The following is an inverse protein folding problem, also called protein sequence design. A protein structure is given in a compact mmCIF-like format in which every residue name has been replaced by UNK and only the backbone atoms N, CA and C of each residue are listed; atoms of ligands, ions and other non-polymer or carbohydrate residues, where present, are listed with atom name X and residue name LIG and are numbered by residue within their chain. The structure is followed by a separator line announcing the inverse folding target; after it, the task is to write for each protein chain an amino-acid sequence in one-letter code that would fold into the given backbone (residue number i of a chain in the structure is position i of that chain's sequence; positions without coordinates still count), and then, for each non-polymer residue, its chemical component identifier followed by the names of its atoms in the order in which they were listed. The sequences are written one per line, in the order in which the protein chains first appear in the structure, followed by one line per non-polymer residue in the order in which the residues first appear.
data_IF_857541421648
#
_entry.id   IF_857541421648
#
_cell.length_a   1.000
_cell.length_b   1.000
_cell.length_c   1.000
_cell.angle_alpha   90.00
_cell.angle_beta   90.00
_cell.angle_gamma   90.00
#
_symmetry.space_group_name_H-M   'P 1'
#
loop_
_entity.id
_entity.type
_entity.pdbx_description
1 polymer ?
#
# COMPACT_ATOMS: atom_id res chain seq x y z
N UNK A 1 18.48 13.18 17.03
CA UNK A 1 18.91 11.64 16.31
C UNK A 1 19.24 12.04 14.64
N UNK A 2 20.58 12.39 14.22
CA UNK A 2 21.07 12.09 12.98
C UNK A 2 20.71 11.50 12.07
N UNK A 3 20.27 10.21 12.02
CA UNK A 3 19.92 9.38 11.73
C UNK A 3 18.82 9.92 10.83
N UNK A 4 18.01 9.93 11.46
CA UNK A 4 16.28 10.52 11.32
C UNK A 4 16.12 11.50 10.29
N UNK A 5 16.83 12.69 10.25
CA UNK A 5 16.83 13.56 9.68
C UNK A 5 17.19 13.53 7.99
N UNK A 6 18.50 12.74 8.39
CA UNK A 6 18.84 12.01 6.97
C UNK A 6 17.81 11.24 5.81
N UNK A 7 17.05 10.34 7.04
CA UNK A 7 16.29 9.43 6.78
C UNK A 7 14.70 10.18 5.91
N UNK A 8 14.35 11.48 6.33
CA UNK A 8 13.62 12.49 5.98
C UNK A 8 13.81 13.26 4.71
N UNK A 9 15.16 13.11 4.00
CA UNK A 9 15.50 13.87 3.20
C UNK A 9 15.46 12.50 2.15
N UNK A 10 15.30 11.70 2.30
CA UNK A 10 15.12 10.52 1.57
C UNK A 10 13.64 10.13 1.33
N UNK A 11 13.19 10.44 2.61
CA UNK A 11 11.73 10.55 1.92
C UNK A 11 11.35 11.55 0.86
N UNK A 12 11.39 12.68 1.22
CA UNK A 12 11.08 13.48 0.23
C UNK A 12 12.10 13.76 -0.52
N UNK A 13 12.89 13.03 -1.15
CA UNK A 13 13.44 12.30 -2.62
C UNK A 13 12.02 10.96 -3.24
N UNK A 14 12.43 10.39 -2.17
CA UNK A 14 11.06 9.35 -2.68
C UNK A 14 9.67 10.15 -3.19
N UNK A 15 9.66 11.34 -2.46
CA UNK A 15 8.05 11.85 -2.48
C UNK A 15 8.50 12.41 -3.75
N UNK A 16 9.15 12.88 -4.48
CA UNK A 16 9.74 13.90 -5.13
C UNK A 16 9.80 13.13 -6.71
N UNK A 17 9.72 11.47 -5.98
CA UNK A 17 10.04 10.84 -7.06
C UNK A 17 11.36 10.77 -7.78
N UNK A 18 12.49 11.01 -7.06
CA UNK A 18 13.84 11.10 -7.07
C UNK A 18 14.52 9.32 -6.82
N UNK A 19 13.94 8.53 -6.49
CA UNK A 19 13.61 6.78 -6.51
C UNK A 19 15.35 6.50 -6.16
N UNK A 20 15.83 6.62 -7.21
CA UNK A 20 17.51 6.22 -7.01
C UNK A 20 18.12 6.89 -6.01
N UNK A 21 17.91 8.17 -6.45
CA UNK A 21 18.40 9.12 -5.11
C UNK A 21 18.25 8.56 -3.60
N UNK A 22 16.82 8.46 -3.53
CA UNK A 22 16.42 8.23 -2.29
C UNK A 22 16.99 7.03 -2.03
N UNK A 23 17.23 5.94 -2.63
CA UNK A 23 17.63 4.22 -2.41
C UNK A 23 19.03 4.28 -1.72
N UNK A 24 19.57 5.18 -2.54
CA UNK A 24 21.18 5.30 -2.37
C UNK A 24 21.09 6.31 -1.44
N UNK A 25 20.70 6.88 -1.35
CA UNK A 25 21.24 7.53 0.31
C UNK A 25 20.84 7.00 1.28
N UNK A 26 19.61 5.96 1.25
CA UNK A 26 19.29 4.72 3.00
C UNK A 26 20.50 3.49 3.03
N UNK A 27 20.76 3.38 0.84
CA UNK A 27 21.77 2.21 1.22
C UNK A 27 23.01 2.41 1.88
N UNK A 28 23.61 3.97 1.68
CA UNK A 28 24.96 4.53 2.13
C UNK A 28 25.34 3.79 3.53
N UNK A 29 23.76 4.29 4.25
CA UNK A 29 24.50 3.78 5.96
C UNK A 29 23.43 2.38 6.15
N UNK A 30 23.22 1.52 5.70
CA UNK A 30 22.39 1.12 5.84
C UNK A 30 23.07 -0.54 6.39
N UNK A 31 23.07 -0.98 7.04
CA UNK A 31 23.68 -2.04 8.59
C UNK A 31 24.20 -1.50 9.14
N UNK A 32 24.38 0.09 9.35
CA UNK A 32 25.18 1.10 10.00
C UNK A 32 24.13 1.91 10.96
N UNK A 33 23.03 2.19 10.41
CA UNK A 33 22.01 2.90 11.30
C UNK A 33 20.58 2.33 11.44
N UNK A 34 20.08 2.20 12.45
CA UNK A 34 18.35 1.50 12.84
C UNK A 34 17.55 2.08 11.40
N UNK A 35 17.57 3.36 11.43
CA UNK A 35 16.38 3.86 10.68
C UNK A 35 16.56 3.84 9.21
N UNK A 36 17.75 4.29 8.84
CA UNK A 36 18.62 3.52 7.34
C UNK A 36 17.94 2.61 6.93
N UNK A 37 18.76 1.61 7.39
CA UNK A 37 17.98 0.03 7.14
C UNK A 37 16.87 -0.10 7.02
N UNK A 38 16.09 0.64 8.37
CA UNK A 38 14.66 0.34 7.79
C UNK A 38 13.73 0.76 6.91
N UNK A 39 14.33 2.41 6.39
CA UNK A 39 13.90 3.15 5.50
C UNK A 39 14.22 2.56 4.20
N UNK A 40 15.27 2.06 4.19
CA UNK A 40 15.78 1.09 2.68
C UNK A 40 14.66 -0.20 2.75
N UNK A 41 14.65 -0.72 3.38
CA UNK A 41 13.53 -2.06 3.53
C UNK A 41 12.11 -1.76 3.27
N UNK A 42 11.83 -0.68 3.26
CA UNK A 42 10.27 0.25 3.36
C UNK A 42 10.27 0.79 1.78
N UNK A 43 10.91 0.96 1.60
CA UNK A 43 11.24 1.71 -0.28
C UNK A 43 11.56 0.48 -0.83
N UNK A 44 12.13 -0.39 -0.55
CA UNK A 44 12.17 -1.78 -1.18
C UNK A 44 11.42 -3.05 -1.14
N UNK A 45 10.39 -2.55 0.20
CA UNK A 45 9.01 -3.42 0.13
C UNK A 45 8.16 -2.88 -0.79
N UNK A 46 8.11 -1.73 -1.21
CA UNK A 46 7.12 -1.01 -2.09
C UNK A 46 7.56 -1.44 -3.43
N UNK A 47 8.82 -1.10 -3.74
CA UNK A 47 9.65 -1.68 -4.86
C UNK A 47 9.05 -3.12 -5.23
N UNK A 48 9.49 -4.05 -4.40
CA UNK A 48 8.99 -5.42 -4.76
C UNK A 48 7.43 -6.02 -4.49
N UNK A 49 6.35 -4.89 -4.45
CA UNK A 49 5.21 -5.17 -4.17
C UNK A 49 4.85 -4.62 -5.29
N UNK A 50 5.51 -3.83 -6.13
CA UNK A 50 5.17 -3.34 -7.29
C UNK A 50 5.79 -4.47 -8.51
N UNK A 51 6.79 -4.31 -8.41
CA UNK A 51 8.00 -5.28 -9.68
C UNK A 51 7.84 -6.98 -9.17
N UNK A 52 7.44 -7.09 -8.39
CA UNK A 52 7.58 -8.79 -7.78
C UNK A 52 8.84 -9.61 -8.46
N UNK A 53 10.01 -8.32 -8.93
CA UNK A 53 11.47 -9.49 -9.22
C UNK A 53 11.78 -9.56 -8.14
N UNK A 54 12.45 -11.42 -8.71
CA UNK A 54 12.71 -11.85 -7.17
C UNK A 54 13.73 -11.00 -6.99
N UNK A 55 14.87 -10.33 -7.15
CA UNK A 55 16.18 -9.42 -6.51
C UNK A 55 15.33 -8.25 -6.12
N UNK A 56 13.95 -7.57 -6.22
CA UNK A 56 13.73 -6.59 -5.32
C UNK A 56 13.20 -7.28 -4.19
N UNK A 57 12.25 -8.41 -4.36
CA UNK A 57 11.94 -9.26 -2.95
C UNK A 57 13.15 -9.80 -1.91
N UNK A 58 14.13 -10.20 -2.33
CA UNK A 58 15.15 -10.48 -1.43
C UNK A 58 16.09 -9.69 -1.25
N UNK A 59 16.30 -8.42 -1.83
CA UNK A 59 16.85 -7.21 -1.42
C UNK A 59 15.94 -6.22 -0.01
N UNK A 60 14.87 -6.15 -0.25
CA UNK A 60 13.61 -6.09 0.79
C UNK A 60 13.84 -6.86 2.02
N UNK A 61 13.56 -8.17 2.12
CA UNK A 61 13.82 -9.01 2.98
C UNK A 61 15.01 -9.04 3.53
N UNK A 62 16.24 -8.91 2.81
CA UNK A 62 17.52 -9.11 4.03
C UNK A 62 18.02 -7.58 4.43
N UNK A 63 16.89 -6.20 3.62
CA UNK A 63 17.11 -5.33 4.47
C UNK A 63 16.41 -5.24 5.96
N UNK A 64 14.87 -5.70 5.59
CA UNK A 64 14.17 -5.73 6.68
C UNK A 64 14.52 -6.76 7.95
N UNK A 65 15.05 -7.40 7.48
CA UNK A 65 16.00 -8.46 8.49
C UNK A 65 17.13 -8.19 9.28
N UNK A 66 17.86 -6.96 8.82
CA UNK A 66 18.97 -6.54 9.21
C UNK A 66 18.20 -5.65 9.76
N UNK A 67 17.59 -4.75 9.64
CA UNK A 67 16.35 -3.99 10.66
C UNK A 67 15.88 -4.47 11.75
N UNK A 68 15.51 -5.97 11.30
CA UNK A 68 14.41 -6.60 12.75
C UNK A 68 16.01 -6.78 13.93
N UNK A 69 16.92 -7.16 13.43
CA UNK A 69 18.15 -7.67 14.24
C UNK A 69 19.11 -6.52 14.97
N UNK A 70 18.55 -5.41 14.02
CA UNK A 70 20.16 -4.06 14.54
C UNK A 70 18.87 -3.56 15.91
N UNK A 71 17.53 -3.86 15.43
CA UNK A 71 16.23 -3.07 16.56
C UNK A 71 16.50 -4.35 17.49
N UNK A 72 16.10 -5.59 17.22
CA UNK A 72 16.22 -6.57 18.71
C UNK A 72 17.65 -6.34 19.50
N UNK A 73 18.55 -5.69 18.69
CA UNK A 73 20.37 -5.38 19.37
C UNK A 73 19.73 -4.17 20.31
N UNK A 74 19.07 -3.00 20.52
CA UNK A 74 19.04 -1.81 20.55
C UNK A 74 17.27 -1.66 21.87
N UNK A 75 17.01 -3.35 21.59
CA UNK A 75 15.71 -3.25 22.36
C UNK A 75 16.00 -3.60 23.67
N UNK A 76 14.75 -3.45 24.69
CA UNK A 76 15.57 -3.68 25.86
C UNK A 76 15.28 -5.04 26.53
N UNK A 77 16.32 -6.10 27.36
CA UNK A 77 16.59 -7.18 27.20
C UNK A 77 15.32 -7.27 28.39
N UNK A 78 14.36 -8.39 27.70
CA UNK A 78 13.20 -9.06 28.86
C UNK A 78 13.74 -10.18 29.17
N UNK A 79 13.64 -10.37 30.68
CA UNK A 79 13.91 -11.72 31.35
C UNK A 79 13.33 -13.27 30.83
N UNK A 80 13.85 -14.22 30.56
CA UNK A 80 12.82 -15.43 30.17
C UNK A 80 11.41 -15.34 31.11
N UNK A 81 11.46 -15.46 31.66
CA UNK A 81 9.96 -15.49 32.44
C UNK A 81 9.01 -14.23 32.10
N UNK A 82 9.43 -13.24 31.94
CA UNK A 82 8.36 -12.09 31.53
C UNK A 82 8.03 -12.55 30.14
N UNK A 83 8.86 -13.24 28.79
CA UNK A 83 8.77 -13.03 27.58
C UNK A 83 7.88 -14.62 27.70
N UNK A 84 7.51 -15.42 28.67
CA UNK A 84 6.48 -16.01 28.84
C UNK A 84 5.26 -15.98 29.20
N UNK A 85 5.34 -15.16 29.85
CA UNK A 85 4.00 -14.38 30.84
C UNK A 85 3.62 -13.73 29.42
N UNK A 86 3.98 -12.96 28.67
CA UNK A 86 3.76 -11.83 28.18
C UNK A 86 3.08 -12.80 26.39
N UNK A 87 3.76 -13.45 26.46
CA UNK A 87 2.85 -14.86 25.47
C UNK A 87 2.03 -15.19 25.80
N UNK A 88 1.63 -16.07 26.94
CA UNK A 88 0.11 -16.59 27.21
C UNK A 88 -0.86 -15.48 27.82
N UNK A 89 -0.39 -14.58 27.73
CA UNK A 89 -1.78 -13.20 28.70
C UNK A 89 -2.19 -12.84 27.57
N UNK A 90 -1.50 -12.53 26.12
CA UNK A 90 -1.61 -11.66 25.11
C UNK A 90 -1.09 -10.15 25.44
N UNK A 91 -0.61 -9.93 26.04
CA UNK A 91 -0.02 -8.69 26.92
C UNK A 91 0.99 -8.09 25.76
N UNK A 92 1.56 -9.28 25.23
CA UNK A 92 2.56 -8.91 23.81
C UNK A 92 4.15 -8.19 25.14
N UNK A 93 5.35 -8.08 24.12
CA UNK A 93 6.25 -7.13 24.52
C UNK A 93 6.33 -6.06 25.34
N UNK A 94 5.31 -5.21 24.89
CA UNK A 94 4.94 -3.67 25.51
C UNK A 94 4.22 -3.92 27.51
N UNK A 95 3.47 -5.50 27.47
CA UNK A 95 2.34 -5.03 28.55
C UNK A 95 1.18 -4.77 28.30
N UNK A 96 0.26 -5.31 29.43
CA UNK A 96 -0.66 -4.83 28.91
C UNK A 96 -1.55 -4.05 28.55
N UNK A 97 -0.77 -2.69 29.64
CA UNK A 97 -1.11 -1.56 29.35
C UNK A 97 0.08 -0.39 28.84
N UNK A 98 0.76 -1.32 28.27
CA UNK A 98 2.69 -0.49 28.16
C UNK A 98 3.03 0.16 28.88
N UNK A 99 3.15 -0.17 30.50
CA UNK A 99 4.09 -0.19 31.30
C UNK A 99 5.72 -0.46 31.46
N UNK A 100 5.62 -1.20 30.40
CA UNK A 100 7.16 -1.61 30.47
C UNK A 100 7.64 -0.62 29.41
N UNK A 101 6.87 0.36 28.65
CA UNK A 101 7.28 1.37 27.88
C UNK A 101 8.09 2.71 28.86
N UNK A 102 7.15 3.28 29.60
CA UNK A 102 7.84 4.15 30.25
C UNK A 102 8.51 4.11 31.00
N UNK A 103 9.57 3.03 31.35
CA UNK A 103 10.92 2.82 32.14
C UNK A 103 12.02 2.47 30.70
N UNK A 104 11.55 2.65 29.38
CA UNK A 104 12.40 2.96 28.23
C UNK A 104 12.68 4.44 27.84
N UNK A 105 14.33 4.10 27.45
CA UNK A 105 14.70 5.60 26.79
C UNK A 105 14.28 5.69 25.41
N UNK A 106 14.24 6.71 25.32
CA UNK A 106 13.79 7.01 23.46
C UNK A 106 14.16 6.25 22.58
N UNK A 107 15.75 5.94 22.38
CA UNK A 107 16.22 4.46 21.48
C UNK A 107 15.35 3.50 21.76
N UNK A 108 15.15 2.63 23.15
CA UNK A 108 14.62 1.92 23.23
C UNK A 108 13.32 2.03 22.54
N UNK A 109 12.50 2.77 22.77
CA UNK A 109 11.09 2.84 22.45
C UNK A 109 11.11 2.94 20.90
N UNK A 110 12.13 4.20 20.24
CA UNK A 110 12.06 3.50 19.00
C UNK A 110 12.47 2.63 18.25
N UNK A 111 13.32 1.46 19.19
CA UNK A 111 13.85 0.04 18.53
C UNK A 111 12.17 -0.78 18.24
N UNK A 112 11.93 -0.54 19.45
CA UNK A 112 10.21 -1.12 19.73
C UNK A 112 9.54 -0.88 18.38
N UNK A 113 9.65 -0.19 17.81
CA UNK A 113 8.47 0.05 17.05
C UNK A 113 9.63 -0.06 15.17
N UNK A 114 10.38 0.54 15.26
CA UNK A 114 11.14 -0.30 14.03
C UNK A 114 11.39 -1.64 14.15
N UNK A 115 11.25 -2.54 15.17
CA UNK A 115 10.91 -3.68 15.26
C UNK A 115 9.35 -4.20 14.41
N UNK A 116 8.47 -3.62 14.95
CA UNK A 116 7.37 -4.19 14.67
C UNK A 116 6.80 -3.74 12.95
N UNK A 117 7.64 -2.62 12.74
CA UNK A 117 7.68 -2.29 11.36
C UNK A 117 7.96 -2.82 10.47
N UNK A 118 9.64 -3.52 10.74
CA UNK A 118 10.24 -4.10 9.92
C UNK A 118 9.59 -5.69 9.89
N UNK A 119 9.39 -6.22 11.12
CA UNK A 119 8.90 -7.79 11.04
C UNK A 119 7.65 -7.61 10.47
N UNK A 120 6.47 -6.72 10.63
CA UNK A 120 5.01 -6.73 9.84
C UNK A 120 5.49 -6.64 8.38
N UNK A 121 6.58 -6.15 7.68
CA UNK A 121 6.19 -5.79 6.03
C UNK A 121 7.04 -7.17 5.89
N UNK A 122 8.26 -7.50 6.77
CA UNK A 122 8.61 -8.93 6.21
C UNK A 122 7.81 -10.02 6.39
N UNK A 123 7.29 -10.52 7.31
CA UNK A 123 5.24 -11.00 7.27
C UNK A 123 4.85 -11.02 6.06
N UNK A 124 4.43 -9.51 5.80
CA UNK A 124 3.62 -9.60 4.54
C UNK A 124 4.12 -9.44 3.46
N UNK A 125 5.43 -9.48 3.23
CA UNK A 125 6.06 -10.01 1.35
C UNK A 125 6.92 -11.17 1.79
N UNK A 126 6.60 -12.30 2.62
CA UNK A 126 6.79 -13.28 3.05
C UNK A 126 5.22 -14.21 2.56
N UNK A 127 4.32 -13.37 3.47
CA UNK A 127 2.55 -13.84 2.53
C UNK A 127 2.08 -13.72 1.06
N UNK A 128 3.07 -12.80 0.36
CA UNK A 128 2.32 -12.47 -1.07
C UNK A 128 3.53 -12.81 -2.04
N UNK A 129 4.58 -13.61 -1.37
CA UNK A 129 5.55 -14.58 -2.28
C UNK A 129 5.96 -15.80 -2.29
N UNK A 130 5.45 -16.54 -0.86
CA UNK A 130 5.27 -17.49 -0.21
C UNK A 130 4.00 -18.33 -0.66
N UNK A 131 4.35 -19.69 -1.37
CA UNK A 131 2.83 -20.24 -1.57
C UNK A 131 2.45 -21.32 -0.86
N UNK A 132 3.15 -21.39 0.66
CA UNK A 132 3.05 -22.27 1.15
C UNK A 132 1.72 -22.04 2.44
N UNK A 133 0.66 -22.64 2.57
CA UNK A 133 -0.51 -22.76 3.60
C UNK A 133 0.24 -22.38 5.05
N UNK A 134 1.68 -23.27 5.25
CA UNK A 134 2.31 -23.26 6.42
C UNK A 134 3.11 -22.18 6.65
N UNK A 135 3.34 -21.46 5.91
CA UNK A 135 3.90 -20.02 5.87
C UNK A 135 3.02 -19.26 6.27
N UNK A 136 1.41 -19.35 5.60
CA UNK A 136 0.60 -18.61 5.79
C UNK A 136 0.33 -18.16 7.32
N UNK A 137 0.34 -19.75 7.77
CA UNK A 137 -0.13 -19.73 9.51
C UNK A 137 0.29 -18.76 10.12
N UNK A 138 2.02 -19.19 9.89
CA UNK A 138 3.40 -18.64 10.65
C UNK A 138 3.64 -17.36 10.74
N UNK A 139 3.31 -16.97 9.55
CA UNK A 139 3.52 -15.49 9.13
C UNK A 139 2.27 -14.37 9.97
N UNK A 140 1.26 -15.17 9.84
CA UNK A 140 -0.23 -14.44 10.58
C UNK A 140 0.15 -14.24 12.38
N UNK A 141 1.06 -15.18 12.46
CA UNK A 141 0.99 -15.01 13.88
C UNK A 141 2.42 -14.04 14.04
N UNK A 142 3.58 -13.96 13.55
CA UNK A 142 3.87 -12.79 13.69
C UNK A 142 3.81 -11.54 13.30
N UNK A 143 2.43 -11.30 12.29
CA UNK A 143 1.62 -9.92 12.08
C UNK A 143 1.05 -9.84 13.18
N UNK A 144 0.44 -10.87 14.18
CA UNK A 144 0.24 -10.88 15.27
C UNK A 144 1.19 -10.50 16.28
N UNK A 145 1.96 -10.76 16.43
CA UNK A 145 3.16 -10.00 17.40
C UNK A 145 3.49 -8.63 17.31
N UNK A 146 3.72 -8.21 15.95
CA UNK A 146 4.01 -7.05 15.50
C UNK A 146 2.61 -5.56 15.97
N UNK A 147 1.54 -6.35 15.86
CA UNK A 147 0.45 -5.31 16.14
C UNK A 147 0.08 -5.39 17.67
N UNK A 148 0.83 -6.28 18.40
CA UNK A 148 0.85 -6.53 19.90
C UNK A 148 1.59 -5.37 20.33
N UNK A 149 2.97 -5.29 19.59
CA UNK A 149 3.63 -4.25 19.83
C UNK A 149 3.10 -3.21 19.58
N UNK A 150 2.93 -2.50 18.55
CA UNK A 150 1.65 -1.53 18.51
C UNK A 150 0.83 -0.97 19.25
N UNK A 151 -0.18 -2.00 19.05
CA UNK A 151 -1.23 -1.41 20.58
C UNK A 151 -0.18 -1.22 21.84
N UNK A 152 0.30 -2.18 22.63
CA UNK A 152 1.33 -1.63 23.57
C UNK A 152 2.10 -0.39 23.94
N UNK A 153 2.73 0.12 22.15
CA UNK A 153 2.73 1.61 22.20
C UNK A 153 1.89 2.20 22.42
N UNK A 154 0.89 2.39 21.85
CA UNK A 154 -0.12 3.11 21.69
C UNK A 154 -0.93 3.18 22.99
N UNK A 155 -1.02 2.36 24.03
CA UNK A 155 -1.60 2.06 24.85
C UNK A 155 -0.42 3.71 25.85
N UNK A 156 0.76 2.97 25.51
CA UNK A 156 1.65 4.04 26.77
C UNK A 156 1.23 5.17 25.94
N UNK A 157 1.56 5.58 24.92
CA UNK A 157 1.25 7.19 24.03
C UNK A 157 0.04 7.75 24.69
N UNK A 158 -1.36 6.61 24.54
CA UNK A 158 -2.60 6.87 25.12
C UNK A 158 -2.47 7.85 26.58
N UNK A 159 -2.22 6.90 27.75
CA UNK A 159 -2.31 7.08 28.81
C UNK A 159 -1.42 8.47 29.33
N UNK A 160 0.23 8.58 28.19
CA UNK A 160 1.02 9.82 28.58
C UNK A 160 0.38 10.76 29.01
N UNK A 161 -0.45 11.11 27.45
CA UNK A 161 -0.81 11.94 26.98
C UNK A 161 -2.50 12.34 27.62
N UNK A 162 -3.25 11.41 28.07
CA UNK A 162 -4.25 11.53 29.33
C UNK A 162 -4.03 12.07 30.45
N UNK A 163 -2.99 11.44 31.17
CA UNK A 163 -2.06 11.99 32.36
C UNK A 163 -1.44 13.38 32.93
N UNK A 164 -0.47 13.14 31.60
CA UNK A 164 0.42 14.78 31.32
C UNK A 164 0.17 15.75 30.49
N UNK A 165 -0.81 15.31 29.67
CA UNK A 165 -0.62 16.03 27.83
C UNK A 165 0.48 16.05 27.23
N UNK A 166 0.11 16.90 26.24
CA UNK A 166 1.70 17.11 25.23
C UNK A 166 2.79 17.49 25.91
N UNK A 167 2.80 18.21 27.37
CA UNK A 167 3.68 18.51 28.11
C UNK A 167 4.79 16.83 28.70
N UNK A 168 3.82 15.93 29.41
CA UNK A 168 3.93 14.58 29.86
C UNK A 168 5.03 13.97 27.95
N UNK A 169 4.47 14.19 26.82
CA UNK A 169 5.38 13.38 25.75
C UNK A 169 6.36 14.09 25.72
N UNK A 170 7.07 15.48 25.76
CA UNK A 170 8.31 15.85 25.75
C UNK A 170 8.88 15.64 26.66
N UNK A 171 8.52 15.77 27.93
CA UNK A 171 9.23 15.09 29.37
C UNK A 171 9.64 13.75 29.14
N UNK A 172 8.61 12.70 28.39
CA UNK A 172 8.90 11.44 28.24
C UNK A 172 10.01 11.13 27.14
N UNK A 173 10.34 11.98 27.10
CA UNK A 173 11.14 12.10 25.98
C UNK A 173 10.42 11.49 24.53
N UNK A 174 9.27 11.66 24.10
CA UNK A 174 8.44 10.52 23.03
C UNK A 174 8.36 11.62 22.03
N UNK A 175 8.95 11.58 20.93
CA UNK A 175 8.97 12.43 20.03
C UNK A 175 7.89 12.28 18.80
N UNK A 176 7.46 13.07 17.72
CA UNK A 176 6.73 13.35 16.20
C UNK A 176 6.79 12.00 15.89
N UNK A 177 8.03 11.44 15.84
CA UNK A 177 8.40 10.76 14.65
C UNK A 177 8.24 9.02 15.67
N UNK A 178 7.82 8.82 16.68
CA UNK A 178 7.78 7.89 17.20
C UNK A 178 5.81 7.84 17.48
N UNK A 179 5.64 9.06 17.90
CA UNK A 179 4.00 9.38 17.78
C UNK A 179 3.59 8.98 16.26
N UNK A 180 3.63 9.12 15.30
CA UNK A 180 3.17 9.15 14.10
C UNK A 180 3.76 7.82 13.35
N UNK A 181 4.85 7.08 13.86
CA UNK A 181 4.75 5.48 13.67
C UNK A 181 3.78 4.58 14.41
N UNK A 182 3.43 4.87 15.58
CA UNK A 182 2.55 4.46 16.40
C UNK A 182 0.89 4.35 15.90
N UNK A 183 0.81 5.77 15.96
CA UNK A 183 -0.48 6.39 14.45
C UNK A 183 -0.69 5.56 13.55
N UNK A 184 0.48 5.45 12.62
CA UNK A 184 0.79 4.28 11.59
C UNK A 184 0.12 3.08 11.83
N UNK A 185 1.09 2.55 12.68
CA UNK A 185 0.69 1.01 13.10
C UNK A 185 -0.72 0.94 13.31
N UNK A 186 -1.26 1.42 14.34
CA UNK A 186 -2.37 0.95 15.00
C UNK A 186 -3.69 1.38 14.14
N UNK A 187 -3.68 2.54 13.42
CA UNK A 187 -4.55 3.24 12.79
C UNK A 187 -4.66 2.22 11.14
N UNK A 188 -3.62 1.58 10.87
CA UNK A 188 -3.15 1.11 9.38
C UNK A 188 -3.56 -0.58 9.94
N UNK A 189 -3.36 -1.22 11.25
CA UNK A 189 -4.01 -2.35 11.42
C UNK A 189 -5.58 -3.22 11.42
N UNK A 190 -6.04 -1.78 12.26
CA UNK A 190 -8.05 -1.46 12.46
C UNK A 190 -8.46 -1.39 10.98
N UNK A 191 -7.85 -0.52 10.54
CA UNK A 191 -8.31 -0.31 8.83
C UNK A 191 -8.32 -1.54 7.67
N UNK A 192 -7.17 -1.87 7.92
CA UNK A 192 -7.14 -3.42 7.17
C UNK A 192 -7.89 -4.51 7.96
N UNK A 193 -8.36 -4.54 9.02
CA UNK A 193 -8.62 -5.94 9.83
C UNK A 193 -10.55 -5.15 9.43
N UNK A 194 -10.88 -3.71 9.33
CA UNK A 194 -11.98 -3.54 9.56
C UNK A 194 -12.55 -3.74 7.65
N UNK A 195 -11.83 -3.70 6.84
CA UNK A 195 -11.99 -3.75 5.58
C UNK A 195 -12.34 -5.78 4.84
N UNK A 196 -11.86 -6.60 6.03
CA UNK A 196 -11.61 -8.19 5.49
C UNK A 196 -13.32 -8.29 5.32
N UNK A 197 -13.39 -9.51 4.49
CA UNK A 197 -14.76 -9.87 4.55
C UNK A 197 -15.06 -11.08 5.81
N UNK A 198 -16.75 -10.65 5.99
CA UNK A 198 -16.71 -11.61 7.78
C UNK A 198 -16.38 -13.01 7.94
N UNK A 199 -15.78 -13.54 7.09
CA UNK A 199 -15.63 -14.90 7.22
C UNK A 199 -14.26 -14.79 7.93
N UNK A 200 -13.87 -14.10 6.92
CA UNK A 200 -11.98 -13.55 7.66
C UNK A 200 -11.62 -13.64 8.79
N UNK A 201 -12.42 -12.10 8.74
CA UNK A 201 -12.26 -11.31 10.25
C UNK A 201 -12.68 -12.10 11.25
N UNK A 202 -13.31 -13.02 10.99
CA UNK A 202 -14.04 -14.28 12.11
C UNK A 202 -12.80 -15.04 12.95
N UNK A 203 -11.64 -15.63 11.82
CA UNK A 203 -10.68 -16.49 12.28
C UNK A 203 -9.89 -15.27 12.49
N UNK A 204 -9.47 -14.29 12.45
CA UNK A 204 -8.95 -12.79 13.03
C UNK A 204 -9.42 -13.32 14.54
N UNK A 205 -10.61 -12.59 14.67
CA UNK A 205 -11.21 -12.42 16.17
C UNK A 205 -11.04 -13.36 17.06
N UNK A 206 -11.18 -14.65 16.78
CA UNK A 206 -11.09 -15.75 17.70
C UNK A 206 -9.29 -15.88 18.30
N UNK A 207 -8.40 -14.52 17.64
CA UNK A 207 -6.84 -14.73 18.04
C UNK A 207 -6.97 -13.29 18.20
N UNK A 208 -8.18 -12.74 18.92
CA UNK A 208 -8.36 -11.61 19.69
C UNK A 208 -7.84 -9.92 18.72
N UNK A 209 -7.29 -10.40 17.59
CA UNK A 209 -7.95 -9.25 16.39
C UNK A 209 -9.62 -8.55 16.55
N UNK A 210 -9.50 -7.40 16.32
CA UNK A 210 -10.84 -6.90 16.06
C UNK A 210 -10.40 -5.71 15.13
N UNK A 211 -11.35 -5.29 13.94
CA UNK A 211 -10.98 -3.70 13.42
C UNK A 211 -12.38 -3.10 13.58
N UNK A 212 -11.52 -1.70 13.79
CA UNK A 212 -12.53 -0.56 14.29
C UNK A 212 -12.16 0.09 13.22
N UNK A 213 -12.81 0.90 11.94
CA UNK A 213 -12.49 1.86 10.86
C UNK A 213 -12.41 3.24 11.22
N UNK A 214 -13.75 3.56 12.20
CA UNK A 214 -13.63 4.75 12.85
C UNK A 214 -12.50 5.24 13.47
N UNK A 215 -12.00 4.43 14.60
CA UNK A 215 -11.07 4.35 15.57
C UNK A 215 -9.57 4.55 14.34
N UNK A 216 -9.52 3.45 13.65
CA UNK A 216 -8.31 3.32 12.72
C UNK A 216 -8.47 4.51 11.87
N UNK A 217 -9.45 5.14 10.77
CA UNK A 217 -9.29 6.67 10.16
C UNK A 217 -9.26 7.75 11.26
N UNK A 218 -9.09 7.95 12.80
CA UNK A 218 -9.03 8.90 13.66
C UNK A 218 -7.52 8.86 14.06
N UNK A 219 -7.05 7.82 13.98
CA UNK A 219 -5.63 7.57 14.29
C UNK A 219 -4.63 8.18 13.11
N UNK A 220 -5.19 7.76 11.84
CA UNK A 220 -4.28 8.26 10.93
C UNK A 220 -4.24 9.66 9.93
N UNK A 221 -5.44 10.24 10.30
CA UNK A 221 -6.23 11.57 10.63
C UNK A 221 -4.90 12.46 11.57
N UNK A 222 -4.99 12.37 13.07
CA UNK A 222 -3.87 12.37 13.23
C UNK A 222 -2.46 12.37 13.72
N UNK A 223 -2.04 11.40 12.94
CA UNK A 223 -0.63 10.64 12.44
C UNK A 223 -0.37 11.84 11.12
N UNK A 224 -1.37 11.97 10.46
CA UNK A 224 -1.33 12.81 9.00
C UNK A 224 -1.33 14.27 9.79
N UNK A 225 -2.14 15.04 10.52
CA UNK A 225 -2.09 15.99 11.34
C UNK A 225 -2.75 16.70 10.66
N UNK A 226 -4.05 15.73 10.50
CA UNK A 226 -5.52 16.75 10.15
C UNK A 226 -6.58 16.29 11.03
N UNK A 227 -7.19 17.48 11.74
CA UNK A 227 -7.28 18.67 11.22
C UNK A 227 -6.16 19.31 12.14
N UNK A 228 -5.29 20.39 11.74
CA UNK A 228 -4.20 20.71 11.67
C UNK A 228 -4.39 21.69 13.30
N UNK A 229 -4.78 20.90 14.15
CA UNK A 229 -4.86 21.34 15.67
C UNK A 229 -3.26 20.87 16.57
N UNK A 230 -3.47 22.01 17.57
CA UNK A 230 -1.91 21.59 18.40
C UNK A 230 -1.62 20.01 18.81
N UNK A 231 -3.04 19.47 19.24
CA UNK A 231 -3.15 18.37 19.38
C UNK A 231 -2.42 17.14 18.10
N UNK A 232 -2.59 17.24 17.24
CA UNK A 232 -2.51 16.77 15.93
C UNK A 232 -1.23 16.94 15.69
N UNK A 233 -0.64 18.34 15.63
CA UNK A 233 0.82 18.60 15.59
C UNK A 233 2.03 18.31 16.66
N UNK A 234 0.84 18.20 17.63
CA UNK A 234 2.59 17.39 18.85
C UNK A 234 2.09 15.98 19.22
N UNK A 235 1.25 15.27 18.27
CA UNK A 235 1.04 13.93 17.87
C UNK A 235 1.27 12.99 17.01
N UNK A 236 2.37 14.11 15.54
CA UNK A 236 2.75 13.26 14.53
C UNK A 236 2.65 14.41 13.59
N UNK A 237 1.90 15.41 13.37
CA UNK A 237 2.04 15.71 12.41
C UNK A 237 3.16 16.34 11.74
N UNK A 238 4.49 16.19 12.02
CA UNK A 238 5.76 16.57 11.93
C UNK A 238 6.75 15.25 11.67
N UNK A 239 6.03 14.26 11.91
CA UNK A 239 6.70 12.88 12.25
C UNK A 239 7.33 11.87 11.33
N UNK A 240 8.25 11.50 10.90
CA UNK A 240 8.62 10.73 9.73
C UNK A 240 7.73 9.97 8.83
N UNK A 241 6.71 9.42 9.75
CA UNK A 241 5.39 8.54 9.28
C UNK A 241 4.14 9.27 8.60
N UNK A 242 4.44 10.36 8.70
CA UNK A 242 3.24 11.63 8.28
C UNK A 242 2.22 11.07 7.13
N UNK A 243 3.33 11.02 5.57
CA UNK A 243 3.29 10.71 4.32
C UNK A 243 2.45 9.32 4.31
N UNK A 244 3.13 8.46 4.95
CA UNK A 244 2.37 6.93 5.16
C UNK A 244 1.23 7.10 5.35
N UNK A 245 0.79 8.04 6.56
CA UNK A 245 -0.73 7.96 7.19
C UNK A 245 -1.32 8.71 6.36
N UNK A 246 -1.13 9.77 5.70
CA UNK A 246 -1.73 10.37 4.32
C UNK A 246 -2.15 9.47 3.05
N UNK A 247 -0.95 8.94 3.03
CA UNK A 247 -1.31 7.74 1.87
C UNK A 247 -2.38 6.75 1.91
N UNK A 248 -2.49 6.08 3.64
CA UNK A 248 -3.39 5.25 3.66
C UNK A 248 -4.57 6.15 3.53
N UNK A 249 -5.19 7.11 4.43
CA UNK A 249 -6.07 8.08 4.19
C UNK A 249 -6.78 8.12 2.48
N UNK A 250 -5.65 8.36 1.95
CA UNK A 250 -5.88 8.24 0.56
C UNK A 250 -6.26 6.77 -0.33
N UNK A 251 -5.45 5.95 -0.21
CA UNK A 251 -5.45 4.51 -0.43
C UNK A 251 -6.78 4.34 0.04
N UNK A 252 -7.60 4.68 0.94
CA UNK A 252 -8.96 4.46 1.63
C UNK A 252 -10.43 5.50 0.40
N UNK A 253 -10.19 6.81 1.11
CA UNK A 253 -11.16 7.47 0.31
C UNK A 253 -10.81 7.77 -0.87
N UNK A 254 -10.40 7.44 -1.53
CA UNK A 254 -9.62 7.67 -3.51
C UNK A 254 -9.99 6.42 -3.96
N UNK A 255 -8.85 5.39 -3.72
CA UNK A 255 -8.76 4.41 -4.45
C UNK A 255 -9.84 2.69 -3.80
N UNK A 256 -9.72 2.76 -2.33
CA UNK A 256 -10.76 1.88 -2.16
C UNK A 256 -11.93 1.87 -2.34
N UNK A 257 -12.84 3.39 -2.08
CA UNK A 257 -14.09 3.87 -2.84
C UNK A 257 -14.45 4.05 -3.79
N UNK A 258 -13.29 3.79 -4.91
CA UNK A 258 -13.88 3.42 -6.61
C UNK A 258 -14.00 2.30 -6.40
N UNK A 259 -13.86 1.13 -5.75
CA UNK A 259 -13.70 -0.47 -6.25
C UNK A 259 -14.27 -0.86 -5.36
N UNK A 260 -14.97 -0.69 -4.50
CA UNK A 260 -15.74 -1.04 -3.41
C UNK A 260 -16.88 0.22 -3.00
N UNK A 261 -18.07 -0.04 -2.52
CA UNK A 261 -18.91 0.82 -1.66
C UNK A 261 -18.11 1.24 -0.28
N UNK A 262 -18.11 2.38 0.18
CA UNK A 262 -17.64 3.49 0.97
C UNK A 262 -18.56 4.21 1.64
N UNK A 263 -19.58 3.77 2.57
CA UNK A 263 -20.68 4.79 2.66
C UNK A 263 -19.62 6.15 3.72
N UNK A 264 -18.41 5.56 4.78
CA UNK A 264 -17.97 6.76 5.40
C UNK A 264 -16.57 7.07 4.78
N UNK A 265 -16.69 7.32 3.26
CA UNK A 265 -15.72 8.15 2.51
C UNK A 265 -15.55 9.45 2.37
N UNK A 266 -14.78 10.28 2.26
CA UNK A 266 -14.75 11.83 2.58
C UNK A 266 -13.56 12.38 1.16
N UNK A 267 -14.86 12.28 0.24
CA UNK A 267 -13.60 12.78 -0.97
C UNK A 267 -13.18 14.20 -0.52
N UNK A 268 -13.91 15.04 -0.19
CA UNK A 268 -13.50 16.46 0.10
C UNK A 268 -12.31 16.68 0.99
N UNK A 269 -12.33 15.20 1.86
CA UNK A 269 -11.12 15.94 2.81
C UNK A 269 -9.71 14.79 2.23
N UNK A 270 -10.13 13.88 1.33
CA UNK A 270 -8.82 13.48 0.74
C UNK A 270 -8.30 14.83 -0.34
N UNK A 271 -9.23 15.24 -1.09
CA UNK A 271 -8.82 16.58 -1.67
C UNK A 271 -7.78 17.09 -0.95
N UNK A 272 -8.38 17.32 0.22
CA UNK A 272 -7.42 18.72 0.65
C UNK A 272 -6.00 18.36 1.35
N UNK A 273 -5.83 16.96 1.88
CA UNK A 273 -4.78 15.76 1.88
C UNK A 273 -3.93 16.38 0.53
N UNK A 274 -4.55 15.83 -0.98
CA UNK A 274 -3.46 15.75 -2.21
C UNK A 274 -3.21 16.95 -2.09
N UNK A 275 -3.65 17.98 -2.00
CA UNK A 275 -3.65 19.49 -2.37
C UNK A 275 -2.27 19.93 -1.94
N UNK A 276 -2.28 19.87 -0.32
CA UNK A 276 -1.23 19.89 0.52
C UNK A 276 0.38 19.09 0.41
N UNK A 277 -0.21 17.52 -0.11
CA UNK A 277 1.15 16.88 -0.08
C UNK A 277 1.65 17.51 -1.61
N UNK A 278 0.80 18.08 -2.75
CA UNK A 278 1.14 18.06 -4.02
C UNK A 278 1.89 19.27 -3.46
N UNK A 279 2.02 20.71 -2.98
CA UNK A 279 2.31 21.70 -2.79
C UNK A 279 3.78 21.89 -2.47
N UNK A 280 3.94 20.87 -0.93
CA UNK A 280 5.07 20.41 -0.28
C UNK A 280 5.78 19.30 -1.39
N UNK A 281 5.36 18.47 -2.54
CA UNK A 281 5.82 17.79 -3.30
C UNK A 281 5.09 18.03 -5.13
N UNK A 282 5.62 18.91 -5.77
CA UNK A 282 5.02 19.15 -7.07
C UNK A 282 5.01 17.47 -7.98
N UNK A 283 6.30 17.48 -8.03
CA UNK A 283 6.89 16.46 -8.93
C UNK A 283 6.29 14.85 -8.45
N UNK A 284 5.41 14.84 -7.51
CA UNK A 284 5.01 13.52 -6.74
C UNK A 284 4.61 12.38 -7.55
N UNK A 285 4.95 11.21 -7.71
CA UNK A 285 4.56 9.90 -8.62
C UNK A 285 3.68 9.88 -7.47
N UNK A 286 3.45 10.01 -6.20
CA UNK A 286 2.37 9.21 -5.94
C UNK A 286 1.03 9.85 -5.12
N UNK A 287 1.01 11.19 -5.11
CA UNK A 287 0.46 12.25 -5.43
C UNK A 287 -0.50 12.57 -6.87
N UNK A 288 0.22 13.03 -7.78
CA UNK A 288 -0.39 13.12 -8.94
C UNK A 288 -1.26 12.17 -9.42
N UNK A 289 -0.72 10.53 -9.66
CA UNK A 289 -1.67 9.17 -9.38
C UNK A 289 -2.70 9.39 -8.99
N UNK A 290 -2.53 9.38 -7.57
CA UNK A 290 -3.77 9.74 -6.85
C UNK A 290 -4.69 10.87 -7.30
N UNK A 291 -4.24 11.93 -7.71
CA UNK A 291 -5.06 12.84 -8.14
C UNK A 291 -5.81 12.98 -9.61
N UNK A 292 -5.03 11.95 -9.91
CA UNK A 292 -5.34 11.41 -11.54
C UNK A 292 -6.68 10.07 -11.16
N UNK A 293 -6.52 9.07 -10.21
CA UNK A 293 -8.02 8.48 -9.70
C UNK A 293 -9.11 9.15 -9.49
N UNK A 294 -8.43 10.43 -8.55
CA UNK A 294 -9.50 11.37 -7.82
C UNK A 294 -10.11 11.78 -9.26
N UNK A 295 -9.73 13.11 -10.29
CA UNK A 295 -9.82 13.03 -11.40
C UNK A 295 -11.49 12.07 -12.19
N UNK A 296 -10.78 10.73 -12.24
CA UNK A 296 -11.38 9.69 -12.84
C UNK A 296 -12.99 9.91 -12.40
N UNK A 297 -12.73 9.19 -10.59
CA UNK A 297 -13.84 9.61 -9.32
C UNK A 297 -14.73 10.34 -9.74
N UNK A 298 -14.15 11.53 -10.20
CA UNK A 298 -15.14 12.98 -10.44
C UNK A 298 -15.94 12.78 -11.49
N UNK A 299 -15.66 11.73 -12.83
CA UNK A 299 -16.07 12.39 -13.84
C UNK A 299 -14.94 12.84 -14.65
N UNK A 300 -13.93 13.64 -14.47
CA UNK A 300 -13.42 14.05 -15.04
C UNK A 300 -12.37 13.61 -15.64
N UNK A 301 -12.36 12.74 -16.83
CA UNK A 301 -11.67 11.93 -17.24
C UNK A 301 -10.53 12.61 -18.08
N UNK A 302 -10.51 13.41 -19.03
CA UNK A 302 -9.74 14.05 -19.70
C UNK A 302 -8.79 14.79 -18.65
N UNK A 303 -8.88 15.29 -17.25
CA UNK A 303 -8.32 15.97 -16.43
C UNK A 303 -7.44 14.64 -15.86
N UNK A 304 -7.96 13.61 -15.59
CA UNK A 304 -7.23 12.30 -15.86
C UNK A 304 -6.23 11.70 -15.97
N UNK A 305 -6.44 11.67 -17.72
CA UNK A 305 -5.54 11.42 -18.65
C UNK A 305 -4.36 12.23 -18.62
N UNK A 306 -4.83 13.79 -18.52
CA UNK A 306 -3.46 14.94 -18.86
C UNK A 306 -2.36 14.56 -17.40
N UNK A 307 -3.10 14.24 -16.33
CA UNK A 307 -2.43 13.45 -15.15
C UNK A 307 -1.52 12.71 -15.29
N UNK A 308 -2.31 11.25 -15.59
CA UNK A 308 -1.54 10.84 -15.95
C UNK A 308 -0.50 10.34 -17.15
N UNK A 309 -0.85 11.27 -17.76
CA UNK A 309 0.70 11.43 -19.43
C UNK A 309 1.57 12.06 -18.74
N UNK A 310 1.55 13.01 -17.66
CA UNK A 310 2.50 14.17 -16.66
C UNK A 310 3.27 12.54 -16.44
N UNK A 311 2.68 11.95 -15.11
CA UNK A 311 3.08 11.12 -14.71
C UNK A 311 3.90 10.10 -15.37
N UNK A 312 3.24 9.70 -15.97
CA UNK A 312 4.30 8.49 -16.96
C UNK A 312 5.46 8.98 -17.63
N UNK A 313 5.76 10.72 -17.79
CA UNK A 313 6.37 11.11 -18.30
C UNK A 313 7.55 11.61 -17.22
N UNK A 314 6.91 11.68 -16.44
CA UNK A 314 8.30 11.91 -14.77
C UNK A 314 8.89 10.82 -14.46
N UNK A 315 8.44 9.43 -14.92
CA UNK A 315 8.93 8.42 -14.86
C UNK A 315 9.56 7.16 -15.62
N UNK A 316 11.00 7.27 -15.21
CA UNK A 316 11.93 6.17 -16.20
C UNK A 316 12.40 5.11 -15.77
N UNK A 317 13.12 5.27 -14.15
CA UNK A 317 13.23 4.28 -13.44
C UNK A 317 12.41 3.35 -13.25
N UNK A 318 11.28 3.33 -12.50
CA UNK A 318 10.65 2.05 -11.78
C UNK A 318 9.18 2.03 -13.14
N UNK A 319 9.55 1.71 -14.25
CA UNK A 319 8.21 1.22 -15.11
C UNK A 319 7.31 0.49 -14.93
N UNK A 320 7.38 -0.59 -13.88
CA UNK A 320 6.00 -0.64 -13.59
C UNK A 320 5.10 -0.08 -12.66
N UNK A 321 5.81 0.92 -11.61
CA UNK A 321 5.19 2.07 -11.63
C UNK A 321 4.34 2.55 -12.48
N UNK A 322 4.96 3.16 -13.74
CA UNK A 322 4.19 3.76 -14.95
C UNK A 322 3.13 2.38 -15.46
N UNK A 323 3.06 1.81 -15.52
CA UNK A 323 1.92 0.66 -16.06
C UNK A 323 0.57 0.71 -15.50
N UNK A 324 0.37 0.96 -14.00
CA UNK A 324 -0.20 1.57 -12.72
C UNK A 324 -0.98 2.71 -13.81
N UNK A 325 -0.47 3.63 -14.46
CA UNK A 325 -0.90 4.78 -14.88
C UNK A 325 -1.52 4.58 -16.17
N UNK A 326 -0.78 4.03 -16.48
CA UNK A 326 -0.76 3.28 -18.28
C UNK A 326 -2.39 2.52 -18.32
N UNK A 327 -2.21 1.55 -17.06
CA UNK A 327 -4.02 1.40 -16.97
C UNK A 327 -5.15 1.93 -16.73
N UNK A 328 -4.85 3.31 -15.53
CA UNK A 328 -5.92 4.04 -15.26
C UNK A 328 -6.23 4.70 -16.57
N UNK A 329 -5.12 5.61 -17.18
CA UNK A 329 -5.37 6.02 -18.50
C UNK A 329 -6.54 5.31 -19.62
N UNK A 330 -6.03 4.02 -19.85
CA UNK A 330 -6.44 3.41 -20.93
C UNK A 330 -7.57 2.97 -20.59
N UNK A 331 -8.37 2.73 -19.36
CA UNK A 331 -9.78 2.63 -18.95
C UNK A 331 -10.15 4.36 -19.25
N UNK A 332 -9.66 5.58 -18.66
CA UNK A 332 -10.16 7.02 -19.19
C UNK A 332 -10.82 6.94 -20.77
N UNK A 333 -9.29 6.69 -21.33
CA UNK A 333 -9.34 7.06 -22.90
C UNK A 333 -11.12 5.54 -23.40
N UNK A 334 -10.57 4.54 -22.94
CA UNK A 334 -11.90 3.67 -23.26
C UNK A 334 -13.39 3.97 -22.75
N UNK A 335 -13.62 4.69 -21.73
CA UNK A 335 -14.22 5.20 -20.93
C UNK A 335 -15.18 6.36 -22.08
N UNK A 336 -14.12 7.31 -22.53
CA UNK A 336 -14.62 8.16 -23.67
C UNK A 336 -14.86 7.93 -25.17
N UNK A 337 -14.34 6.38 -25.38
CA UNK A 337 -14.90 5.72 -26.95
C UNK A 337 -13.44 6.35 -27.55
N UNK A 338 -12.38 6.61 -27.41
CA UNK A 338 -11.07 6.93 -27.77
C UNK A 338 -10.43 5.63 -27.84
N UNK A 339 -10.45 4.43 -28.35
CA UNK A 339 -10.56 3.13 -28.47
C UNK A 339 -9.00 3.17 -29.29
N UNK A 340 -8.61 3.85 -30.28
CA UNK A 340 -7.08 3.70 -30.77
C UNK A 340 -6.12 4.34 -29.62
N UNK A 341 -6.57 5.26 -28.69
CA UNK A 341 -5.77 5.65 -27.69
C UNK A 341 -5.70 4.31 -26.61
N UNK A 342 -6.82 3.79 -26.19
CA UNK A 342 -6.86 2.44 -25.29
C UNK A 342 -6.11 1.28 -25.60
N UNK A 343 -6.14 1.31 -27.23
CA UNK A 343 -5.37 0.05 -27.16
C UNK A 343 -3.88 0.00 -27.40
N UNK A 344 -4.10 1.13 -27.53
CA UNK A 344 -2.05 1.51 -27.71
C UNK A 344 -2.22 1.56 -25.94
N UNK A 345 -2.58 1.92 -25.29
CA UNK A 345 -2.18 1.77 -23.88
C UNK A 345 -1.83 -0.20 -23.46
N UNK A 346 -3.10 -0.60 -23.48
CA UNK A 346 -3.58 -1.50 -23.14
C UNK A 346 -2.50 -2.67 -24.21
N UNK A 347 -1.86 -2.34 -25.48
CA UNK A 347 -0.35 -2.72 -26.76
C UNK A 347 0.86 -2.54 -25.42
N UNK A 348 1.15 -1.34 -24.73
CA UNK A 348 2.36 -1.03 -24.00
C UNK A 348 2.14 -1.99 -22.69
N UNK A 349 1.20 -2.20 -21.95
CA UNK A 349 1.05 -3.43 -20.94
C UNK A 349 0.89 -4.46 -21.54
N UNK A 350 0.44 -5.15 -22.27
CA UNK A 350 0.87 -6.35 -22.90
C UNK A 350 2.09 -6.87 -23.36
N UNK A 351 3.03 -5.72 -23.58
CA UNK A 351 4.44 -5.76 -24.33
C UNK A 351 5.26 -5.49 -22.71
N UNK A 352 5.19 -5.20 -22.44
CA UNK A 352 6.03 -4.35 -20.94
C UNK A 352 5.78 -5.00 -20.03
N UNK A 353 4.47 -5.18 -19.43
CA UNK A 353 4.14 -5.50 -17.90
C UNK A 353 4.24 -7.29 -18.14
N UNK A 354 4.47 -7.55 -17.00
CA UNK A 354 4.92 -9.00 -16.85
C UNK A 354 3.24 -10.02 -15.95
N UNK A 355 2.54 -8.62 -15.61
CA UNK A 355 1.16 -9.35 -14.53
C UNK A 355 0.25 -9.19 -15.88
N UNK A 356 -1.07 -10.01 -15.75
CA UNK A 356 -2.48 -9.83 -16.20
C UNK A 356 -2.40 -10.28 -17.85
N UNK A 357 -1.32 -10.72 -18.33
CA UNK A 357 -1.25 -10.50 -19.94
C UNK A 357 -2.31 -11.15 -20.94
N UNK A 358 -3.31 -12.01 -20.27
CA UNK A 358 -4.59 -12.53 -20.42
C UNK A 358 -5.29 -11.63 -20.43
N UNK A 359 -5.63 -10.55 -19.69
CA UNK A 359 -5.84 -9.52 -19.28
C UNK A 359 -5.98 -8.24 -20.18
N UNK A 360 -5.09 -8.10 -20.41
CA UNK A 360 -4.31 -6.73 -21.49
C UNK A 360 -4.37 -7.37 -22.70
N UNK A 361 -3.75 -8.67 -23.14
CA UNK A 361 -4.56 -9.20 -24.81
C UNK A 361 -5.53 -9.22 -24.97
N UNK A 362 -6.98 -9.67 -23.65
CA UNK A 362 -8.28 -9.72 -23.88
C UNK A 362 -8.67 -8.20 -24.52
N UNK A 363 -9.05 -7.35 -23.04
CA UNK A 363 -8.84 -5.58 -23.39
C UNK A 363 -8.30 -4.76 -24.90
N UNK A 364 -7.52 -5.19 -25.18
CA UNK A 364 -6.70 -4.99 -26.34
C UNK A 364 -7.51 -5.27 -27.56
N UNK A 365 -8.19 -7.12 -27.39
CA UNK A 365 -8.86 -7.19 -28.80
C UNK A 365 -10.14 -6.32 -28.78
N UNK A 366 -10.51 -6.39 -27.18
CA UNK A 366 -12.17 -5.99 -27.47
C UNK A 366 -12.51 -4.68 -27.41
N UNK A 367 -10.95 -3.43 -27.53
CA UNK A 367 -11.19 -2.24 -28.17
C UNK A 367 -11.27 -2.14 -29.42
N UNK A 368 -10.10 -3.16 -30.31
CA UNK A 368 -10.23 -3.10 -31.43
C UNK A 368 -11.76 -3.25 -31.96
N UNK A 369 -12.76 -4.63 -31.46
CA UNK A 369 -13.85 -5.26 -32.09
C UNK A 369 -14.68 -3.66 -31.56
N UNK A 370 -14.62 -2.85 -30.42
CA UNK A 370 -15.64 -2.50 -30.30
C UNK A 370 -14.89 -0.50 -31.75
N UNK A 371 -13.88 -0.50 -31.55
CA UNK A 371 -13.92 0.66 -32.75
C UNK A 371 -14.67 -0.06 -34.20
N UNK A 372 -14.23 -1.46 -34.85
CA UNK A 372 -14.93 -2.04 -36.02
C UNK A 372 -14.67 -3.35 -35.71
N UNK A 373 -16.21 -4.05 -35.76
CA UNK A 373 -16.45 -5.51 -35.48
C UNK A 373 -16.06 -6.15 -36.56
N UNK A 374 -16.01 -5.40 -37.98
CA UNK A 374 -16.50 -6.34 -39.41
C UNK A 374 -14.55 -6.42 -39.44
N UNK A 375 -14.36 -4.99 -39.56
CA UNK A 375 -13.00 -4.90 -40.21
C UNK A 375 -11.62 -5.31 -39.27
N UNK A 376 -11.60 -5.42 -37.92
CA UNK A 376 -11.33 -5.93 -37.01
C UNK A 376 -11.63 -7.60 -36.63
N UNK A 377 -12.50 -8.30 -37.35
CA UNK A 377 -13.80 -9.62 -36.82
C UNK A 377 -11.38 -10.59 -36.74
N UNK A 378 -10.92 -10.79 -37.97
CA UNK A 378 -10.18 -11.83 -38.17
C UNK A 378 -8.87 -11.48 -36.50
N UNK A 379 -8.73 -10.30 -36.96
CA UNK A 379 -7.21 -9.85 -35.93
C UNK A 379 -7.66 -10.17 -34.57
N UNK A 380 -8.92 -9.80 -34.21
CA UNK A 380 -9.31 -9.98 -33.03
C UNK A 380 -9.73 -11.63 -32.17
N UNK A 381 -9.91 -12.18 -33.83
CA UNK A 381 -10.02 -13.75 -33.39
C UNK A 381 -9.14 -14.16 -33.18
N UNK A 382 -7.80 -13.78 -33.82
CA UNK A 382 -6.38 -14.76 -33.51
C UNK A 382 -6.18 -14.17 -31.93
N UNK A 383 -6.06 -12.24 -31.56
CA UNK A 383 -6.11 -12.48 -30.30
C UNK A 383 -6.52 -12.81 -29.39
N UNK A 384 -8.05 -13.21 -29.75
CA UNK A 384 -8.49 -13.72 -28.68
C UNK A 384 -8.31 -15.42 -28.27
N UNK A 385 -7.94 -16.18 -29.29
CA UNK A 385 -6.87 -17.44 -29.23
C UNK A 385 -6.41 -17.50 -28.28
N UNK A 386 -5.16 -16.36 -28.55
CA UNK A 386 -4.12 -16.17 -27.50
C UNK A 386 -4.37 -16.15 -25.90
N UNK A 387 -5.98 -15.51 -25.96
CA UNK A 387 -5.74 -15.51 -23.97
C UNK A 387 -5.99 -16.27 -22.95
N UNK A 388 -6.40 -17.39 -23.47
CA UNK A 388 -6.11 -19.21 -22.49
C UNK A 388 -5.25 -19.45 -22.82
N UNK A 389 -3.97 -19.21 -23.26
CA UNK A 389 -2.57 -19.83 -23.12
C UNK A 389 -1.84 -18.27 -21.92
N UNK A 390 -2.21 -17.72 -21.82
CA UNK A 390 -1.46 -16.28 -21.04
C UNK A 390 -2.39 -16.23 -19.63
N UNK A 391 -3.23 -17.29 -19.60
CA UNK A 391 -3.43 -17.22 -18.10
C UNK A 391 -2.78 -18.06 -16.98
N UNK A 392 -2.74 -17.08 -15.67
CA UNK A 392 -1.48 -17.68 -15.10
C UNK A 392 -2.58 -17.92 -13.61
N UNK A 393 -1.45 -18.80 -12.54
CA UNK A 393 -1.92 -19.13 -11.13
C UNK A 393 -1.41 -18.41 -10.04
N UNK A 394 -2.11 -17.97 -9.58
CA UNK A 394 -1.17 -17.46 -8.05
C UNK A 394 -1.45 -18.42 -7.19
N UNK A 395 -0.77 -19.16 -6.25
CA UNK A 395 -0.96 -19.69 -5.39
C UNK A 395 -1.78 -20.94 -5.42
N UNK A 396 -1.20 -21.52 -6.52
CA UNK A 396 -2.47 -22.67 -7.41
C UNK A 396 -3.51 -22.33 -7.93
N UNK A 397 -3.89 -20.95 -7.59
CA UNK A 397 -5.63 -20.86 -7.97
C UNK A 397 -5.27 -19.93 -9.15
N UNK A 398 -6.30 -20.20 -9.85
CA UNK A 398 -6.94 -19.28 -11.10
C UNK A 398 -6.76 -18.10 -10.65
N UNK A 399 -6.63 -16.85 -11.20
CA UNK A 399 -6.84 -15.39 -10.82
C UNK A 399 -8.41 -15.30 -11.54
N UNK A 400 -9.67 -14.83 -10.69
CA UNK A 400 -10.69 -14.90 -11.33
C UNK A 400 -11.02 -14.02 -12.30
N UNK A 401 -10.68 -13.40 -12.18
CA UNK A 401 -10.20 -12.08 -13.56
C UNK A 401 -10.07 -12.80 -15.16
N UNK A 402 -8.53 -13.12 -14.72
CA UNK A 402 -8.65 -14.02 -16.04
C UNK A 402 -9.14 -15.50 -16.58
N UNK A 403 -9.81 -16.10 -15.55
CA UNK A 403 -10.60 -16.74 -15.62
C UNK A 403 -11.92 -16.40 -16.76
N UNK A 404 -12.67 -15.27 -16.21
CA UNK A 404 -13.31 -14.64 -17.13
C UNK A 404 -13.22 -14.34 -18.68
N UNK A 405 -12.21 -13.58 -18.46
CA UNK A 405 -11.34 -13.09 -20.18
C UNK A 405 -11.77 -14.47 -21.16
N UNK A 406 -10.54 -15.53 -20.38
CA UNK A 406 -10.54 -16.97 -20.86
C UNK A 406 -11.75 -16.90 -21.45
N UNK A 407 -13.03 -17.38 -20.44
CA UNK A 407 -14.21 -17.93 -20.78
C UNK A 407 -15.03 -17.21 -22.04
N UNK A 408 -14.65 -15.72 -21.79
CA UNK A 408 -15.42 -15.16 -22.99
C UNK A 408 -14.40 -14.70 -24.45
N UNK A 409 -13.00 -14.87 -24.13
CA UNK A 409 -12.34 -15.35 -25.40
C UNK A 409 -12.88 -16.68 -26.19
N UNK A 410 -13.15 -17.62 -25.37
CA UNK A 410 -13.91 -18.77 -26.10
C UNK A 410 -15.42 -18.52 -26.24
N UNK A 411 -15.92 -18.26 -25.94
CA UNK A 411 -16.87 -17.65 -26.14
C UNK A 411 -17.60 -17.06 -27.43
N UNK A 412 -16.68 -15.89 -27.37
CA UNK A 412 -16.60 -15.45 -29.41
C UNK A 412 -16.47 -16.58 -30.09
N UNK A 413 -15.67 -17.28 -30.13
CA UNK A 413 -15.63 -18.18 -31.12
C UNK A 413 -16.54 -19.71 -31.47
N UNK A 414 -16.95 -19.36 -30.20
CA UNK A 414 -18.69 -20.36 -30.31
C UNK A 414 -20.06 -19.38 -30.44
N UNK A 415 -19.57 -18.28 -30.59
CA UNK A 415 -20.95 -17.47 -31.44
C UNK A 415 -20.29 -16.83 -32.42
N UNK A 416 -19.93 -17.52 -33.44
CA UNK A 416 -19.58 -17.09 -34.84
C UNK A 416 -18.89 -15.80 -34.98
N UNK A 417 -17.94 -15.64 -34.17
CA UNK A 417 -16.66 -14.61 -33.93
C UNK A 417 -17.58 -13.44 -33.67
N UNK A 418 -18.42 -13.27 -32.82
CA UNK A 418 -19.19 -12.27 -32.11
C UNK A 418 -19.33 -12.25 -30.61
N UNK A 419 -19.62 -10.85 -30.31
CA UNK A 419 -19.62 -10.60 -28.51
C UNK A 419 -20.20 -9.51 -28.28
N UNK A 420 -21.54 -9.52 -27.54
CA UNK A 420 -22.32 -8.43 -27.49
C UNK A 420 -21.78 -7.45 -26.38
N UNK A 421 -21.51 -6.23 -26.75
CA UNK A 421 -20.83 -5.10 -26.38
C UNK A 421 -20.05 -5.90 -25.15
N UNK A 422 -18.74 -5.91 -25.74
CA UNK A 422 -17.85 -6.62 -24.57
C UNK A 422 -16.84 -5.76 -23.65
N UNK A 423 -16.76 -4.26 -24.55
CA UNK A 423 -16.54 -3.33 -24.17
C UNK A 423 -16.93 -2.68 -22.82
N UNK A 424 -18.43 -2.69 -23.18
CA UNK A 424 -19.39 -2.27 -21.82
C UNK A 424 -18.97 -3.16 -20.73
N UNK A 425 -19.07 -4.58 -20.78
CA UNK A 425 -18.68 -5.37 -19.60
C UNK A 425 -17.65 -5.12 -18.91
N UNK A 426 -16.52 -4.85 -19.80
CA UNK A 426 -15.29 -4.78 -19.31
C UNK A 426 -14.93 -3.32 -18.17
N UNK A 427 -15.61 -2.29 -19.24
CA UNK A 427 -15.82 -0.91 -18.38
C UNK A 427 -16.39 -1.32 -16.94
N UNK A 428 -17.64 -1.63 -16.95
CA UNK A 428 -18.50 -2.44 -15.94
C UNK A 428 -17.64 -3.01 -14.83
N UNK A 429 -16.65 -3.93 -14.89
CA UNK A 429 -15.84 -4.88 -14.09
C UNK A 429 -14.75 -4.20 -13.72
N UNK A 430 -14.23 -2.70 -14.38
CA UNK A 430 -12.71 -2.10 -14.21
C UNK A 430 -14.00 -0.72 -13.17
N UNK A 431 -14.84 -0.64 -12.96
CA UNK A 431 -15.38 0.55 -13.04
C UNK A 431 -15.03 1.73 -13.73
N UNK A 432 -14.78 1.68 -14.80
CA UNK A 432 -14.45 2.56 -15.71
C UNK A 432 -15.43 3.67 -16.06
N UNK A 433 -17.11 3.79 -15.43
CA UNK A 433 -17.91 4.70 -15.56
C UNK A 433 -17.95 5.30 -14.13
N UNK A 434 -16.97 4.95 -12.87
CA UNK A 434 -17.76 5.39 -11.69
C UNK A 434 -16.96 6.89 -11.45
#
# INVERSE_FOLDING_TARGET
MSDIAEVEVAVSLFLDSRFSEAERLLKARSYRSLYHTLGYGVIGTIKALLTFEPQDVDAAMDALKAATDMASACRKEQGFVAGLASMVTGAGRGGRDGSNLKNMTSLQRHAELAYAEAYLLKAVLSLVTDTNMVAFVREGLNIRSAYAIYKGCYKFLEKTFEDEGSEGLERGGIDEHFVSGVLLGQGGFNLVLSMMPPRVLRLFEMIGFSGDREFALTRLEMGGGWPPTYRAAAAGGKGLRKFMCDLMLLMYHVILSSMVQLPDCNIPFAKRILEESLKNHPESFLFRTLRGRLFQTECHADLAVTEYRRVISLQKEWRQLVHICVWDMATCEAAQGHWAEATACYTTLFEESRWSKAIYRYVQAVMLYASDPEKNRDKVGEMLKEVPKLTQKIAGKSIPLEKFVSRKARKFHLQDRRLFFPWLEILYIFNGFD
#
